data_IF_344197336527
#
_entry.id   IF_344197336527
#
_cell.length_a   1.000
_cell.length_b   1.000
_cell.length_c   1.000
_cell.angle_alpha   90.00
_cell.angle_beta   90.00
_cell.angle_gamma   90.00
#
_symmetry.space_group_name_H-M   'P 1'
#
loop_
_entity.id
_entity.type
_entity.pdbx_description
1 polymer ?
#
# COMPACT_ATOMS: atom_id res chain seq x y z
N UNK A 1 16.51 -1.88 -12.17
CA UNK A 1 14.84 -1.21 -12.30
C UNK A 1 14.64 -0.14 -11.00
N UNK A 2 14.34 0.72 -11.39
CA UNK A 2 14.14 1.82 -10.72
C UNK A 2 12.35 1.70 -9.95
N UNK A 3 12.03 0.70 -9.41
CA UNK A 3 10.74 -0.03 -8.61
C UNK A 3 10.40 0.83 -7.54
N UNK A 4 9.46 2.21 -7.51
CA UNK A 4 9.21 2.36 -6.04
C UNK A 4 7.72 1.88 -5.52
N UNK A 5 7.56 1.43 -4.27
CA UNK A 5 6.93 0.78 -3.71
C UNK A 5 6.15 2.23 -2.58
N UNK A 6 5.20 2.40 -2.27
CA UNK A 6 4.23 3.09 -1.37
C UNK A 6 3.35 2.31 0.04
N UNK A 7 3.89 2.14 0.96
CA UNK A 7 3.38 1.27 1.87
C UNK A 7 2.85 2.37 3.04
N UNK A 8 1.87 2.26 3.65
CA UNK A 8 1.21 2.42 4.67
C UNK A 8 -0.33 2.51 5.27
N UNK A 9 -0.51 3.21 6.11
CA UNK A 9 -1.91 2.37 6.52
C UNK A 9 -3.43 2.80 5.36
N UNK A 10 -4.50 1.99 5.38
CA UNK A 10 -5.54 2.73 4.64
C UNK A 10 -5.80 3.67 5.09
N UNK A 11 -6.34 4.22 4.31
CA UNK A 11 -6.31 5.79 4.00
C UNK A 11 -4.97 6.83 4.45
N UNK A 12 -4.00 6.59 4.08
CA UNK A 12 -2.91 7.37 4.00
C UNK A 12 -2.55 8.16 2.71
N UNK A 13 -3.56 7.85 1.72
CA UNK A 13 -3.24 8.73 0.66
C UNK A 13 -2.19 7.79 -0.49
N UNK A 14 -2.17 6.61 -0.48
CA UNK A 14 -1.45 6.13 -1.11
C UNK A 14 -1.50 5.83 -2.67
N UNK A 15 -2.92 5.65 -3.02
CA UNK A 15 -3.55 5.69 -4.72
C UNK A 15 -3.64 7.56 -5.30
N UNK A 16 -3.37 8.23 -4.32
CA UNK A 16 -3.50 9.70 -4.64
C UNK A 16 -1.71 9.68 -4.98
N UNK A 17 -0.94 9.59 -3.78
CA UNK A 17 0.38 10.05 -4.30
C UNK A 17 1.13 9.51 -5.30
N UNK A 18 0.17 8.03 -5.21
CA UNK A 18 1.10 7.34 -6.42
C UNK A 18 0.20 7.54 -7.98
N UNK A 19 -0.69 8.24 -8.05
CA UNK A 19 -1.44 9.03 -9.29
C UNK A 19 -0.63 10.44 -9.56
N UNK A 20 -0.32 10.92 -8.21
CA UNK A 20 0.70 12.44 -8.64
C UNK A 20 2.23 11.66 -8.96
N UNK A 21 3.09 11.18 -8.42
CA UNK A 21 4.24 10.37 -8.89
C UNK A 21 4.28 9.54 -10.34
N UNK A 22 2.83 9.36 -10.91
CA UNK A 22 2.97 8.92 -12.25
C UNK A 22 3.11 10.14 -13.28
N UNK A 23 2.40 11.04 -12.85
CA UNK A 23 2.43 12.44 -13.38
C UNK A 23 3.95 12.90 -14.07
N UNK A 24 4.58 12.80 -12.63
CA UNK A 24 5.69 13.37 -12.99
C UNK A 24 6.85 12.24 -13.20
N UNK A 25 6.57 11.18 -13.35
CA UNK A 25 7.43 9.97 -13.79
C UNK A 25 6.55 9.09 -15.13
N UNK A 26 6.72 9.77 -16.12
CA UNK A 26 5.77 9.32 -16.91
C UNK A 26 6.02 7.89 -17.78
N UNK A 27 7.41 7.56 -17.49
CA UNK A 27 7.80 6.05 -17.97
C UNK A 27 7.61 5.46 -16.95
N UNK A 28 6.72 5.37 -15.48
CA UNK A 28 6.57 4.02 -15.00
C UNK A 28 5.52 3.97 -14.62
N UNK A 29 4.56 2.84 -14.70
CA UNK A 29 3.38 2.65 -14.78
C UNK A 29 2.90 2.11 -13.58
N UNK A 30 2.23 2.84 -13.07
CA UNK A 30 1.54 3.10 -11.59
C UNK A 30 0.37 2.07 -11.43
N UNK A 31 0.87 0.97 -10.42
CA UNK A 31 -0.01 -0.83 -10.09
C UNK A 31 -0.42 -0.21 -8.84
N UNK A 32 -1.61 -0.81 -8.77
CA UNK A 32 -2.40 -0.75 -7.29
C UNK A 32 -2.35 -2.09 -6.87
N UNK A 33 -1.90 -2.29 -5.80
CA UNK A 33 -1.93 -4.43 -5.83
C UNK A 33 -3.08 -4.80 -5.55
N UNK A 34 -4.16 -4.25 -4.75
CA UNK A 34 -5.23 -4.76 -4.73
C UNK A 34 -6.10 -4.41 -5.73
N UNK A 35 -6.27 -4.20 -6.94
CA UNK A 35 -6.47 -4.28 -8.03
C UNK A 35 -6.04 -5.33 -8.88
N UNK A 36 -4.61 -4.99 -8.99
CA UNK A 36 -4.28 -6.09 -10.01
C UNK A 36 -4.42 -7.43 -9.16
N UNK A 37 -4.47 -7.99 -7.77
CA UNK A 37 -4.96 -8.83 -7.04
C UNK A 37 -6.28 -9.83 -7.56
N UNK A 38 -7.34 -8.69 -7.41
CA UNK A 38 -8.79 -8.98 -8.13
C UNK A 38 -8.99 -9.18 -9.28
N UNK A 39 -7.96 -8.85 -9.89
CA UNK A 39 -7.36 -8.79 -11.58
C UNK A 39 -7.20 -10.33 -11.79
N UNK A 40 -6.03 -10.74 -10.86
CA UNK A 40 -5.41 -12.02 -11.48
C UNK A 40 -6.25 -13.16 -11.25
N UNK A 41 -7.30 -12.46 -10.31
CA UNK A 41 -7.84 -14.14 -9.42
C UNK A 41 -9.91 -13.83 -10.38
N UNK A 42 -9.96 -12.81 -10.58
CA UNK A 42 -11.35 -12.57 -11.40
C UNK A 42 -12.45 -12.47 -9.85
N UNK A 43 -11.96 -12.15 -8.84
CA UNK A 43 -12.72 -12.38 -7.49
C UNK A 43 -12.40 -11.06 -6.77
N UNK A 44 -13.17 -10.13 -6.27
CA UNK A 44 -13.10 -9.30 -5.01
C UNK A 44 -12.30 -9.33 -3.85
N UNK A 45 -11.45 -8.57 -3.33
CA UNK A 45 -10.74 -8.80 -1.75
C UNK A 45 -12.13 -9.13 -0.76
N UNK A 46 -13.29 -8.19 -0.47
CA UNK A 46 -14.37 -9.02 0.33
C UNK A 46 -14.52 -10.54 0.32
N UNK A 47 -14.72 -10.89 -1.02
CA UNK A 47 -15.19 -12.07 -1.30
C UNK A 47 -14.06 -13.17 -1.15
N UNK A 48 -12.69 -12.78 -0.82
CA UNK A 48 -11.55 -13.78 -0.53
C UNK A 48 -11.73 -13.89 0.78
N UNK A 49 -12.27 -12.43 1.12
CA UNK A 49 -11.93 -12.92 3.08
C UNK A 49 -13.34 -13.25 3.81
N UNK A 50 -14.25 -13.48 2.78
CA UNK A 50 -15.43 -13.99 3.00
C UNK A 50 -15.49 -15.58 2.67
N UNK A 51 -14.59 -16.24 2.24
CA UNK A 51 -15.03 -17.55 1.48
C UNK A 51 -14.22 -18.43 1.69
N UNK A 52 -12.42 -17.42 2.34
CA UNK A 52 -11.19 -18.02 2.04
C UNK A 52 -10.43 -17.32 3.36
N UNK A 53 -10.86 -16.35 4.17
CA UNK A 53 -10.20 -15.63 5.30
C UNK A 53 -9.36 -15.00 5.07
N UNK A 54 -8.62 -14.36 5.74
CA UNK A 54 -7.26 -13.74 5.44
C UNK A 54 -5.89 -14.19 4.96
N UNK A 55 -5.38 -15.50 5.43
CA UNK A 55 -4.74 -16.23 5.23
C UNK A 55 -4.15 -16.69 4.12
N UNK A 56 -5.22 -16.72 2.56
CA UNK A 56 -5.93 -16.63 2.09
C UNK A 56 -5.38 -15.61 0.82
N UNK A 57 -5.67 -14.67 1.24
CA UNK A 57 -6.08 -13.11 0.78
C UNK A 57 -4.33 -12.51 1.22
N UNK A 58 -3.80 -13.01 1.51
CA UNK A 58 -2.53 -12.43 2.36
C UNK A 58 -1.36 -13.80 1.30
N UNK A 59 -1.39 -14.60 0.92
CA UNK A 59 -1.00 -15.47 0.11
C UNK A 59 -1.11 -15.36 -1.46
N UNK A 60 -2.35 -14.75 -2.04
CA UNK A 60 -2.34 -14.30 -3.05
C UNK A 60 -1.98 -12.99 -3.28
N UNK A 61 -1.78 -12.07 -2.58
CA UNK A 61 -1.18 -10.68 -1.93
C UNK A 61 0.26 -11.24 -2.28
N UNK A 62 1.08 -12.04 -1.66
CA UNK A 62 2.42 -12.09 -2.08
C UNK A 62 2.72 -12.42 -3.49
N UNK A 63 1.60 -13.92 -3.79
CA UNK A 63 1.69 -13.96 -5.48
C UNK A 63 1.61 -12.83 -6.23
N UNK A 64 0.94 -11.98 -6.22
CA UNK A 64 0.82 -10.74 -6.98
C UNK A 64 2.15 -9.91 -7.19
N UNK A 65 2.55 -9.99 -5.80
CA UNK A 65 4.01 -8.94 -5.46
C UNK A 65 4.87 -9.53 -6.29
N UNK A 66 5.24 -10.88 -6.41
CA UNK A 66 6.18 -11.59 -6.98
C UNK A 66 6.03 -11.58 -8.45
N UNK A 67 4.63 -11.02 -9.07
CA UNK A 67 4.53 -11.61 -10.73
C UNK A 67 4.98 -10.21 -10.92
N UNK A 68 4.45 -9.11 -10.05
CA UNK A 68 4.71 -7.59 -10.76
C UNK A 68 6.04 -7.67 -11.06
N UNK A 69 7.28 -7.85 -9.99
CA UNK A 69 8.46 -7.53 -9.52
C UNK A 69 9.14 -8.67 -11.16
N UNK A 70 8.42 -10.19 -10.80
CA UNK A 70 9.24 -10.63 -12.25
C UNK A 70 9.13 -10.32 -13.29
N UNK A 71 7.80 -9.56 -13.69
CA UNK A 71 7.31 -9.20 -15.35
C UNK A 71 8.51 -7.81 -15.39
N UNK A 72 8.77 -7.19 -14.63
CA UNK A 72 9.52 -5.86 -14.08
C UNK A 72 10.79 -6.46 -15.04
N UNK A 73 11.69 -7.17 -14.12
CA UNK A 73 12.32 -7.90 -14.33
C UNK A 73 12.91 -8.65 -15.88
N UNK A 74 12.06 -9.03 -15.87
CA UNK A 74 11.83 -9.57 -17.72
C UNK A 74 11.73 -8.40 -18.79
N UNK A 75 10.75 -7.58 -18.51
CA UNK A 75 10.12 -6.88 -19.25
C UNK A 75 11.00 -5.73 -19.43
N UNK A 76 12.35 -5.16 -18.55
CA UNK A 76 13.13 -3.57 -18.21
C UNK A 76 11.83 -2.65 -17.50
N UNK A 77 10.70 -2.81 -17.47
CA UNK A 77 9.76 -2.01 -17.09
C UNK A 77 10.42 -1.21 -15.54
N UNK A 78 9.92 -0.37 -15.23
CA UNK A 78 9.51 -0.06 -13.68
C UNK A 78 8.66 0.28 -13.45
N UNK A 79 7.83 0.48 -12.11
CA UNK A 79 6.32 0.17 -11.75
C UNK A 79 6.46 1.44 -10.17
N UNK A 80 5.42 1.82 -10.36
CA UNK A 80 5.25 3.18 -8.94
C UNK A 80 4.14 1.80 -8.02
N UNK A 81 4.19 0.86 -7.26
CA UNK A 81 3.47 -0.05 -6.67
C UNK A 81 2.83 0.73 -5.56
N UNK A 82 1.10 1.29 -5.62
CA UNK A 82 0.24 1.21 -4.56
C UNK A 82 0.27 -0.12 -3.91
N UNK A 83 0.57 -0.33 -2.24
CA UNK A 83 0.41 -1.41 -1.75
C UNK A 83 -0.93 -1.27 -0.69
N UNK A 84 -1.45 -2.16 -0.71
CA UNK A 84 -2.36 -2.60 0.66
C UNK A 84 -1.58 -2.82 2.31
N UNK A 85 -2.57 -1.90 3.12
CA UNK A 85 -2.27 -1.55 4.53
C UNK A 85 -1.59 -2.45 5.05
N UNK A 86 -2.05 -3.81 4.67
CA UNK A 86 -1.32 -4.67 5.75
C UNK A 86 -0.45 -6.12 4.83
N UNK A 87 -0.21 -5.53 3.87
CA UNK A 87 1.08 -6.10 2.85
C UNK A 87 1.88 -6.20 3.57
N UNK A 88 2.59 -5.72 4.19
CA UNK A 88 3.65 -5.91 5.03
C UNK A 88 3.87 -6.45 6.42
N UNK A 89 2.64 -7.25 6.62
CA UNK A 89 2.48 -7.90 7.67
C UNK A 89 2.94 -9.28 7.48
N UNK A 90 3.25 -9.70 6.14
CA UNK A 90 3.93 -10.96 5.34
C UNK A 90 5.92 -10.39 5.53
N UNK A 91 6.56 -11.28 6.14
CA UNK A 91 8.12 -10.88 6.13
C UNK A 91 8.03 -11.00 4.65
N UNK A 92 7.57 -12.28 3.68
CA UNK A 92 7.77 -12.77 2.28
C UNK A 92 7.97 -11.49 1.79
N UNK A 93 6.97 -10.45 1.77
CA UNK A 93 6.65 -9.10 0.68
C UNK A 93 7.51 -8.47 1.35
N UNK A 94 7.62 -8.06 2.78
CA UNK A 94 8.70 -6.93 3.14
C UNK A 94 9.99 -7.27 2.73
N UNK A 95 10.45 -8.35 2.43
CA UNK A 95 11.53 -8.65 1.76
C UNK A 95 11.67 -8.54 0.32
N UNK A 96 10.77 -8.75 -0.37
CA UNK A 96 10.73 -8.56 -1.89
C UNK A 96 10.40 -7.06 -1.93
N UNK A 97 9.84 -6.46 -1.23
CA UNK A 97 9.68 -5.15 -1.40
C UNK A 97 10.98 -4.59 -0.94
N UNK A 98 11.55 -4.67 -0.34
CA UNK A 98 12.76 -3.67 0.40
C UNK A 98 14.00 -4.27 -1.02
N UNK A 99 14.02 -5.51 -1.60
CA UNK A 99 14.89 -5.94 -2.21
C UNK A 99 15.00 -5.28 -3.81
N UNK A 100 13.83 -5.34 -4.32
CA UNK A 100 12.93 -4.79 -5.57
C UNK A 100 12.58 -3.44 -5.74
N UNK A 101 12.36 -2.99 -4.52
CA UNK A 101 12.14 -1.29 -4.35
C UNK A 101 12.71 -0.82 -3.59
N UNK A 102 12.78 0.98 -4.36
CA UNK A 102 12.53 1.67 -3.18
C UNK A 102 11.28 2.22 -2.44
N UNK A 103 11.73 1.93 -0.91
CA UNK A 103 10.19 1.30 -0.36
C UNK A 103 9.74 3.06 0.55
N UNK A 104 8.44 4.03 0.28
CA UNK A 104 8.36 4.97 1.12
C UNK A 104 7.26 4.72 1.88
N UNK A 105 7.72 4.88 3.37
CA UNK A 105 6.41 4.84 4.48
C UNK A 105 5.37 6.23 4.40
N UNK A 106 4.18 6.39 3.72
CA UNK A 106 3.22 7.74 3.87
C UNK A 106 2.79 7.68 5.52
N UNK A 107 3.12 8.21 6.22
CA UNK A 107 2.75 8.19 7.24
C UNK A 107 2.02 9.25 7.89
N UNK A 108 1.01 9.24 8.21
CA UNK A 108 -0.06 9.96 8.78
C UNK A 108 -0.50 9.66 10.45
N UNK A 109 -1.23 11.05 11.14
CA UNK A 109 -1.70 10.78 12.18
C UNK A 109 -2.68 10.08 12.40
N UNK A 110 -3.14 9.46 13.05
CA UNK A 110 -4.41 8.75 13.34
C UNK A 110 -6.04 9.32 13.44
N UNK A 111 -5.97 10.66 13.61
CA UNK A 111 -7.09 12.03 13.37
C UNK A 111 -6.84 11.54 11.71
N UNK A 112 -6.09 12.00 10.76
CA UNK A 112 -5.79 12.12 9.48
C UNK A 112 -6.19 10.74 8.91
N UNK A 113 -5.89 9.80 9.59
CA UNK A 113 -6.24 8.25 9.11
C UNK A 113 -8.04 8.16 9.14
N UNK A 114 -8.99 7.95 10.20
CA UNK A 114 -9.93 8.04 10.63
C UNK A 114 -10.94 9.17 10.01
N UNK A 115 -10.03 10.40 10.21
CA UNK A 115 -10.78 11.34 8.96
C UNK A 115 -11.38 11.01 7.25
N UNK A 116 -10.21 10.70 7.10
CA UNK A 116 -10.47 10.03 5.49
C UNK A 116 -10.96 8.27 5.28
N UNK A 117 -10.92 7.67 6.41
CA UNK A 117 -11.50 6.49 6.24
C UNK A 117 -13.71 6.69 6.74
N UNK A 118 -13.95 7.94 7.12
CA UNK A 118 -14.48 8.10 7.50
C UNK A 118 -15.52 8.91 6.20
N UNK A 119 -14.59 9.63 5.64
CA UNK A 119 -15.09 10.06 4.12
C UNK A 119 -15.18 9.34 2.65
N UNK A 120 -14.28 8.03 3.08
CA UNK A 120 -13.57 7.11 1.89
C UNK A 120 -14.98 6.17 1.73
N UNK A 121 -15.48 5.82 0.22
CA UNK A 121 -16.51 4.90 0.22
C UNK A 121 -16.05 4.07 0.00
N UNK A 122 -15.66 2.81 0.59
CA UNK A 122 -15.46 1.44 0.19
C UNK A 122 -15.55 0.54 1.39
N UNK A 123 -15.62 -0.83 1.18
CA UNK A 123 -15.17 -2.34 2.17
C UNK A 123 -14.26 -2.28 2.76
N UNK A 124 -14.30 -2.54 4.04
CA UNK A 124 -12.61 -2.50 4.56
C UNK A 124 -12.88 -4.08 5.52
N UNK A 125 -12.55 -4.96 4.81
CA UNK A 125 -13.20 -6.12 5.86
C UNK A 125 -12.05 -6.15 7.32
N UNK A 126 -10.92 -5.62 7.19
CA UNK A 126 -10.11 -5.32 8.54
C UNK A 126 -10.76 -4.34 9.35
N UNK A 127 -11.42 -3.85 9.20
CA UNK A 127 -12.04 -2.27 10.08
C UNK A 127 -13.43 -2.84 10.12
N UNK A 128 -13.96 -4.23 10.51
CA UNK A 128 -14.93 -4.36 10.99
C UNK A 128 -15.07 -4.99 11.98
N UNK A 129 -16.10 -5.15 13.07
CA UNK A 129 -15.81 -5.72 13.98
C UNK A 129 -16.66 -5.21 15.27
N UNK A 130 -17.51 -4.51 15.43
CA UNK A 130 -18.34 -3.78 16.65
C UNK A 130 -17.63 -3.01 17.51
N UNK A 131 -16.28 -2.17 17.27
CA UNK A 131 -15.89 -1.31 18.06
C UNK A 131 -15.58 -0.13 17.17
N UNK A 132 -15.55 0.92 17.74
CA UNK A 132 -15.46 2.06 16.84
C UNK A 132 -14.59 2.24 15.64
N UNK A 133 -14.56 3.29 14.86
CA UNK A 133 -13.53 3.25 13.51
C UNK A 133 -12.00 3.61 13.97
N UNK A 134 -12.02 4.67 15.45
CA UNK A 134 -10.98 5.13 15.82
C UNK A 134 -10.19 4.25 16.59
N UNK A 135 -10.56 3.17 17.35
CA UNK A 135 -10.68 2.15 18.44
C UNK A 135 -9.69 0.95 17.38
N UNK A 136 -10.28 0.57 16.18
CA UNK A 136 -9.96 -0.01 15.04
C UNK A 136 -9.05 0.57 14.71
N UNK A 137 -8.59 1.54 14.19
CA UNK A 137 -7.67 2.06 13.46
C UNK A 137 -6.34 2.26 14.61
N UNK A 138 -6.43 2.58 15.85
CA UNK A 138 -5.47 3.14 17.37
C UNK A 138 -4.99 1.49 17.27
N UNK A 139 -5.84 -0.04 16.93
CA UNK A 139 -5.09 -1.01 17.64
C UNK A 139 -4.55 -1.66 16.37
N UNK A 140 -4.66 -1.30 14.92
CA UNK A 140 -3.85 -1.84 13.92
C UNK A 140 -3.11 -1.29 13.72
N UNK A 141 -2.53 -0.09 14.02
CA UNK A 141 -1.40 0.69 13.84
C UNK A 141 -0.54 0.77 14.91
N UNK A 142 -0.85 0.42 16.26
CA UNK A 142 0.10 -0.16 17.27
C UNK A 142 0.84 -0.85 16.79
N UNK A 143 0.40 -1.89 16.17
CA UNK A 143 0.41 -3.18 15.59
C UNK A 143 1.49 -3.12 14.61
N UNK A 144 0.89 -2.26 13.67
CA UNK A 144 1.52 -2.32 11.87
C UNK A 144 2.39 -1.06 12.06
N UNK A 145 2.07 0.26 12.27
CA UNK A 145 3.32 1.19 12.85
C UNK A 145 5.35 1.03 12.98
N UNK A 146 5.12 0.24 13.74
CA UNK A 146 6.61 -0.40 13.52
C UNK A 146 7.25 -1.09 12.52
N UNK A 147 6.22 -1.85 11.84
CA UNK A 147 6.44 -2.62 10.72
C UNK A 147 6.75 -1.53 9.48
N UNK A 148 5.80 -0.64 8.96
CA UNK A 148 6.03 0.55 8.07
C UNK A 148 7.61 1.16 8.02
N UNK A 149 7.46 1.37 9.33
CA UNK A 149 9.05 2.23 9.73
C UNK A 149 10.26 1.32 9.78
N UNK A 150 9.97 0.19 9.63
CA UNK A 150 11.16 -0.84 9.61
C UNK A 150 11.07 -1.30 8.00
N UNK A 151 10.43 -1.28 7.65
CA UNK A 151 9.77 -1.85 6.32
C UNK A 151 10.66 -0.92 4.72
N UNK A 152 10.24 0.68 5.40
CA UNK A 152 10.46 1.68 4.72
C UNK A 152 11.71 2.06 4.28
N UNK A 153 12.35 3.09 3.22
CA UNK A 153 13.86 3.68 3.15
C UNK A 153 13.75 4.56 3.65
N UNK A 154 12.44 5.37 3.30
CA UNK A 154 12.17 6.42 3.30
C UNK A 154 10.58 7.13 4.23
N UNK A 155 10.50 7.97 5.00
CA UNK A 155 9.24 8.38 5.78
C UNK A 155 9.30 9.38 4.79
N UNK A 156 7.42 9.69 4.96
CA UNK A 156 6.91 10.91 4.23
C UNK A 156 5.60 10.84 4.99
N UNK A 157 5.63 12.48 5.43
CA UNK A 157 4.32 12.81 6.05
C UNK A 157 3.18 13.50 5.22
N UNK A 158 2.24 13.15 5.55
CA UNK A 158 1.24 13.08 4.80
C UNK A 158 -0.02 13.83 5.55
N UNK A 159 -0.23 14.26 6.63
CA UNK A 159 -0.59 14.72 7.39
C UNK A 159 -1.88 16.02 6.43
N UNK A 160 -0.69 16.73 5.89
CA UNK A 160 -1.38 18.17 5.07
C UNK A 160 -2.36 17.63 3.84
N UNK A 161 -2.74 16.33 3.44
CA UNK A 161 -3.30 16.22 2.42
C UNK A 161 -2.81 16.96 0.96
N UNK A 162 -1.43 17.29 1.26
CA UNK A 162 -0.45 17.60 0.07
C UNK A 162 0.17 16.87 -0.89
N UNK A 163 -0.51 15.72 -1.75
CA UNK A 163 0.07 14.17 -2.09
C UNK A 163 0.89 14.78 -3.24
N UNK A 164 0.39 16.58 -4.19
CA UNK A 164 1.56 16.94 -4.64
C UNK A 164 2.83 16.86 -4.12
N UNK A 165 3.14 17.63 -3.09
CA UNK A 165 4.05 17.92 -2.33
C UNK A 165 5.04 16.62 -1.75
N UNK A 166 3.93 15.47 -1.28
CA UNK A 166 4.71 14.14 -1.05
C UNK A 166 5.07 13.29 -2.15
N UNK A 167 4.69 13.73 -3.50
CA UNK A 167 5.20 13.02 -4.73
C UNK A 167 6.86 13.61 -5.58
N UNK A 168 6.41 15.22 -4.91
CA UNK A 168 7.70 16.04 -5.01
C UNK A 168 9.09 15.48 -4.58
N UNK A 169 8.88 15.03 -2.60
CA UNK A 169 9.67 14.61 -1.86
C UNK A 169 10.17 13.24 -2.38
N UNK A 170 8.80 12.39 -3.11
CA UNK A 170 9.50 10.98 -3.42
C UNK A 170 10.74 10.73 -4.20
N UNK A 171 10.40 11.64 -5.37
CA UNK A 171 11.26 11.61 -6.56
C UNK A 171 12.49 12.47 -5.98
N UNK A 172 12.60 13.13 -5.07
CA UNK A 172 14.14 14.17 -4.36
C UNK A 172 14.66 13.40 -3.87
N UNK A 173 14.31 12.11 -3.66
CA UNK A 173 15.00 11.08 -2.22
C UNK A 173 15.29 9.65 -3.18
N UNK A 174 14.67 9.56 -4.55
CA UNK A 174 14.24 8.14 -4.98
C UNK A 174 15.81 7.40 -5.20
#
# INVERSE_FOLDING_TARGET
MDHISLIGFMGSGKSSVGKELAKLLPSMELIDLDSYSEAMTGRTIPEIFENEGEAAFREMEKSALQDIFMTGELTGASYILSLGGGTVTSEACRRMIRRNSTCFYLKASIDTLVHNLETWPGDRPMLKGGKSLRSRVEELMTARGPIYEKTAHHIINVDGDDYTAAAVDIVTLK
#
